data_IF_878966939894
#
_entry.id   IF_878966939894
#
_cell.length_a   1.000
_cell.length_b   1.000
_cell.length_c   1.000
_cell.angle_alpha   90.00
_cell.angle_beta   90.00
_cell.angle_gamma   90.00
#
_symmetry.space_group_name_H-M   'P 1'
#
loop_
_entity.id
_entity.type
_entity.pdbx_description
1 polymer ?
#
# COMPACT_ATOMS: atom_id res chain seq x y z
N UNK A 1 27.26 -31.01 -12.58
CA UNK A 1 27.76 -30.13 -11.98
C UNK A 1 26.68 -28.74 -11.98
N UNK A 2 27.16 -28.41 -13.80
CA UNK A 2 26.06 -27.57 -14.14
C UNK A 2 24.95 -27.30 -14.52
N UNK A 3 24.10 -28.26 -14.06
CA UNK A 3 22.66 -28.23 -14.83
C UNK A 3 21.91 -27.74 -12.99
N UNK A 4 23.11 -28.39 -11.81
CA UNK A 4 22.70 -28.34 -10.95
C UNK A 4 22.62 -26.87 -9.98
N UNK A 5 23.93 -26.31 -10.37
CA UNK A 5 23.96 -25.18 -10.84
C UNK A 5 22.33 -24.07 -10.72
N UNK A 6 22.15 -24.22 -12.22
CA UNK A 6 20.99 -23.81 -13.09
C UNK A 6 19.74 -23.97 -12.14
N UNK A 7 19.67 -24.80 -11.46
CA UNK A 7 18.48 -25.09 -10.44
C UNK A 7 18.02 -24.34 -9.01
N UNK A 8 19.36 -24.31 -8.17
CA UNK A 8 19.98 -23.63 -7.61
C UNK A 8 18.99 -22.01 -7.54
N UNK A 9 19.78 -21.73 -8.40
CA UNK A 9 19.44 -20.44 -8.96
C UNK A 9 17.84 -19.82 -9.35
N UNK A 10 17.56 -20.99 -10.26
CA UNK A 10 16.13 -20.59 -10.55
C UNK A 10 14.79 -20.06 -9.13
N UNK A 11 15.52 -21.11 -8.22
CA UNK A 11 14.87 -21.39 -6.97
C UNK A 11 14.77 -20.01 -6.17
N UNK A 12 16.37 -19.64 -6.35
CA UNK A 12 16.50 -18.23 -5.46
C UNK A 12 15.75 -16.86 -5.91
N UNK A 13 15.49 -16.81 -7.29
CA UNK A 13 14.82 -15.55 -7.91
C UNK A 13 13.57 -15.98 -7.63
N UNK A 14 13.05 -16.81 -7.90
CA UNK A 14 11.81 -17.08 -7.04
C UNK A 14 11.49 -16.65 -5.69
N UNK A 15 12.15 -16.97 -4.63
CA UNK A 15 12.06 -16.54 -3.38
C UNK A 15 12.21 -15.03 -3.13
N UNK A 16 13.21 -13.93 -3.53
CA UNK A 16 13.26 -13.03 -3.77
C UNK A 16 12.17 -12.12 -4.03
N UNK A 17 12.06 -12.29 -4.83
CA UNK A 17 10.57 -11.58 -5.63
C UNK A 17 9.02 -11.84 -4.80
N UNK A 18 8.64 -13.09 -3.92
CA UNK A 18 7.55 -13.45 -3.13
C UNK A 18 7.95 -12.54 -1.99
N UNK A 19 9.10 -12.48 -1.37
CA UNK A 19 9.47 -11.53 -0.17
C UNK A 19 9.22 -9.94 -0.57
N UNK A 20 9.50 -9.64 -1.93
CA UNK A 20 9.49 -8.08 -1.79
C UNK A 20 7.80 -7.77 -1.99
N UNK A 21 7.07 -8.85 -2.70
CA UNK A 21 5.64 -8.65 -2.88
C UNK A 21 4.88 -8.92 -1.46
N UNK A 22 5.04 -9.88 -1.00
CA UNK A 22 4.48 -9.55 0.54
C UNK A 22 4.69 -8.56 1.66
N UNK A 23 6.23 -7.97 1.64
CA UNK A 23 6.73 -6.84 2.10
C UNK A 23 5.95 -5.60 1.18
N UNK A 24 5.29 -5.22 0.18
CA UNK A 24 4.74 -4.08 -0.65
C UNK A 24 3.25 -4.12 -0.31
N UNK A 25 2.45 -5.42 -0.53
CA UNK A 25 1.30 -5.89 -0.02
C UNK A 25 1.40 -5.50 1.64
N UNK A 26 2.09 -5.67 2.20
CA UNK A 26 1.94 -5.24 3.91
C UNK A 26 2.00 -3.82 3.99
N UNK A 27 2.86 -3.09 3.68
CA UNK A 27 3.31 -1.48 3.37
C UNK A 27 1.69 -0.93 3.10
N UNK A 28 1.23 -1.73 1.79
CA UNK A 28 -0.48 -1.03 0.97
C UNK A 28 -1.31 -1.18 2.69
N UNK A 29 -1.45 -2.61 3.30
CA UNK A 29 -2.11 -2.78 4.37
C UNK A 29 -2.50 -2.10 5.72
N UNK A 30 -1.03 -2.20 5.72
CA UNK A 30 -0.38 -1.04 6.98
C UNK A 30 -0.80 0.39 6.82
N UNK A 31 -0.91 0.95 5.66
CA UNK A 31 -1.25 2.31 5.61
C UNK A 31 -3.23 2.43 5.54
N UNK A 32 -3.71 1.21 4.79
CA UNK A 32 -4.99 1.06 4.99
C UNK A 32 -5.93 1.36 6.37
N UNK A 33 -4.89 0.06 7.27
CA UNK A 33 -5.81 -0.30 8.02
C UNK A 33 -6.03 0.72 9.13
N UNK A 34 -4.88 1.90 8.81
CA UNK A 34 -4.95 3.27 9.78
C UNK A 34 -6.25 3.46 9.66
N UNK A 35 -6.81 3.69 8.54
CA UNK A 35 -8.11 4.41 8.19
C UNK A 35 -9.37 3.44 8.31
N UNK A 36 -8.89 2.18 8.72
CA UNK A 36 -10.31 1.64 8.87
C UNK A 36 -10.28 1.38 10.39
N UNK A 37 -9.69 1.63 11.35
CA UNK A 37 -9.52 1.61 12.52
C UNK A 37 -10.18 2.77 12.80
N UNK A 38 -9.81 3.90 12.54
CA UNK A 38 -10.52 5.08 13.08
C UNK A 38 -11.52 5.29 12.42
N UNK A 39 -11.85 4.43 11.24
CA UNK A 39 -13.43 4.30 11.13
C UNK A 39 -14.43 3.58 11.88
N UNK A 40 -13.31 2.62 12.72
CA UNK A 40 -14.38 1.91 13.63
C UNK A 40 -14.12 2.18 15.02
N UNK A 41 -12.86 2.93 14.94
CA UNK A 41 -13.32 3.18 16.67
C UNK A 41 -12.99 4.95 16.72
N UNK A 42 -13.75 5.59 17.36
CA UNK A 42 -13.88 7.13 17.31
C UNK A 42 -12.70 7.70 18.73
N UNK A 43 -12.62 6.61 19.61
CA UNK A 43 -11.45 6.95 20.02
C UNK A 43 -10.03 6.48 19.64
N UNK A 44 -9.76 6.00 18.97
CA UNK A 44 -8.29 5.81 18.44
C UNK A 44 -7.29 7.06 18.33
N UNK A 45 -6.66 6.89 18.83
CA UNK A 45 -5.48 8.03 18.42
C UNK A 45 -4.66 8.01 17.72
N UNK A 46 -4.32 8.79 16.66
CA UNK A 46 -3.05 8.58 15.50
C UNK A 46 -2.55 9.62 14.92
N UNK A 47 -1.02 9.32 14.71
CA UNK A 47 0.05 11.02 14.25
C UNK A 47 -0.90 11.83 13.43
N UNK A 48 -1.54 12.76 13.05
CA UNK A 48 -2.30 13.51 11.89
C UNK A 48 -0.85 13.01 11.16
N UNK A 49 0.55 13.22 11.25
CA UNK A 49 1.56 12.94 10.16
C UNK A 49 1.30 11.43 9.40
N UNK A 50 1.25 10.62 9.97
CA UNK A 50 1.01 9.22 9.44
C UNK A 50 -0.36 9.10 9.20
N UNK A 51 -1.24 10.18 9.58
CA UNK A 51 -3.03 10.15 8.32
C UNK A 51 -2.23 10.56 7.07
N UNK A 52 -1.28 11.89 6.82
CA UNK A 52 -0.62 12.21 5.66
C UNK A 52 -0.24 11.35 4.81
N UNK A 53 0.53 10.83 5.36
CA UNK A 53 1.46 9.93 4.84
C UNK A 53 0.75 8.95 4.12
N UNK A 54 -0.37 7.97 5.13
CA UNK A 54 -0.79 7.18 5.00
C UNK A 54 -2.02 7.54 3.50
N UNK A 55 -2.65 8.65 3.51
CA UNK A 55 -3.29 9.17 2.73
C UNK A 55 -2.82 9.44 1.14
N UNK A 56 -1.73 10.49 1.31
CA UNK A 56 -1.08 10.32 0.19
C UNK A 56 -0.36 9.11 -0.15
N UNK A 57 -0.05 8.05 0.60
CA UNK A 57 0.80 6.93 -0.29
C UNK A 57 -0.53 6.23 -0.75
N UNK A 58 -1.81 5.97 -0.47
CA UNK A 58 -2.91 5.30 -0.70
C UNK A 58 -3.66 5.69 -2.20
N UNK A 59 -3.37 7.42 -2.18
CA UNK A 59 -3.73 8.23 -3.60
C UNK A 59 -2.80 7.52 -4.75
N UNK A 60 -1.72 8.09 -4.66
CA UNK A 60 -0.53 7.83 -5.36
C UNK A 60 -0.84 6.34 -6.17
N UNK A 61 -0.98 5.34 -5.13
CA UNK A 61 -1.01 3.91 -5.48
C UNK A 61 -2.20 3.61 -6.41
N UNK A 62 -3.26 4.34 -5.71
CA UNK A 62 -4.64 3.49 -6.09
C UNK A 62 -5.46 4.26 -7.06
N UNK A 63 -4.88 6.36 -7.38
CA UNK A 63 -5.43 6.96 -8.17
C UNK A 63 -7.18 7.54 -7.75
N UNK A 64 -7.33 6.84 -6.44
CA UNK A 64 -8.80 7.19 -5.65
C UNK A 64 -8.55 8.00 -4.53
N UNK A 65 -9.26 9.55 -4.89
CA UNK A 65 -9.32 10.71 -4.17
C UNK A 65 -10.94 10.73 -3.73
N UNK A 66 -10.81 11.83 -2.81
CA UNK A 66 -11.80 12.56 -1.73
C UNK A 66 -11.62 13.49 -1.78
N UNK A 67 -12.84 14.32 -1.60
CA UNK A 67 -12.78 16.03 -1.33
C UNK A 67 -11.76 16.28 -0.53
N UNK A 68 -11.00 17.24 -0.88
CA UNK A 68 -9.42 17.36 0.04
C UNK A 68 -9.86 18.84 0.48
N UNK A 69 -9.15 18.74 1.80
CA UNK A 69 -9.03 20.26 2.65
C UNK A 69 -8.68 21.08 1.59
N UNK A 70 -8.70 22.44 1.78
CA UNK A 70 -8.58 23.71 1.21
C UNK A 70 -7.21 24.09 1.65
N UNK A 71 -6.78 24.87 1.23
CA UNK A 71 -5.28 25.71 1.78
C UNK A 71 -5.98 25.96 3.50
N UNK A 72 -5.03 25.82 3.80
CA UNK A 72 -5.37 26.11 6.03
C UNK A 72 -6.44 25.32 6.55
N UNK A 73 -7.08 24.70 5.80
CA UNK A 73 -8.61 23.91 6.27
C UNK A 73 -7.64 22.76 7.38
N UNK A 74 -8.61 22.67 8.37
CA UNK A 74 -7.99 20.92 9.15
C UNK A 74 -7.94 19.49 7.77
N UNK A 75 -7.34 18.87 8.47
CA UNK A 75 -7.36 17.59 7.69
C UNK A 75 -8.59 16.93 7.53
N UNK A 76 -9.03 16.71 6.23
CA UNK A 76 -10.64 15.89 6.27
C UNK A 76 -10.13 14.83 6.01
N UNK A 77 -10.82 14.05 7.11
CA UNK A 77 -10.52 12.65 6.83
C UNK A 77 -11.20 11.70 5.67
N UNK A 78 -11.04 10.75 5.11
CA UNK A 78 -11.75 10.14 3.84
C UNK A 78 -12.76 9.44 4.46
N UNK A 79 -13.95 9.60 3.79
CA UNK A 79 -14.93 8.76 4.18
C UNK A 79 -15.31 7.50 4.08
N UNK A 80 -16.03 6.81 4.49
CA UNK A 80 -15.73 5.15 4.64
C UNK A 80 -16.25 4.89 3.13
N UNK A 81 -17.02 5.29 2.06
CA UNK A 81 -16.77 4.99 0.55
C UNK A 81 -15.50 4.98 0.49
N UNK A 82 -14.42 5.89 0.35
CA UNK A 82 -13.17 6.08 -0.34
C UNK A 82 -12.54 4.60 0.54
N UNK A 83 -12.95 4.71 2.16
CA UNK A 83 -12.04 3.38 2.47
C UNK A 83 -12.32 1.98 2.29
N UNK A 84 -13.32 1.89 1.76
CA UNK A 84 -13.98 0.61 0.90
C UNK A 84 -13.58 1.01 -0.21
N UNK A 85 -13.29 1.63 -0.84
CA UNK A 85 -13.05 1.80 -2.41
C UNK A 85 -11.38 1.43 -2.43
N UNK A 86 -10.46 2.03 -1.27
CA UNK A 86 -9.57 0.90 -1.20
C UNK A 86 -9.23 -0.31 -1.12
N UNK A 87 -10.00 -0.61 -0.79
CA UNK A 87 -10.05 -2.42 0.26
C UNK A 87 -9.82 -3.12 -1.01
N UNK A 88 -11.18 -2.51 -1.95
CA UNK A 88 -11.41 -2.87 -3.13
C UNK A 88 -10.65 -3.09 -3.82
N UNK A 89 -10.21 -1.59 -4.30
CA UNK A 89 -8.86 -1.94 -5.08
C UNK A 89 -7.52 -2.83 -4.61
N UNK A 90 -7.48 -3.10 -3.17
CA UNK A 90 -6.44 -3.80 -3.16
C UNK A 90 -6.55 -5.47 -3.59
N UNK A 91 -8.08 -5.73 -3.12
CA UNK A 91 -8.06 -7.21 -3.50
C UNK A 91 -8.08 -7.31 -5.08
N UNK A 92 -8.20 -6.84 -5.69
CA UNK A 92 -8.25 -6.70 -7.48
C UNK A 92 -7.07 -6.43 -7.80
N UNK A 93 -6.04 -5.71 -7.14
CA UNK A 93 -4.83 -5.27 -7.36
C UNK A 93 -3.48 -5.72 -6.89
N UNK A 94 -3.99 -6.20 -5.54
CA UNK A 94 -2.53 -6.58 -4.72
C UNK A 94 -1.33 -7.08 -5.29
N UNK A 95 -1.53 -8.27 -6.47
CA UNK A 95 -0.56 -9.04 -6.75
C UNK A 95 0.70 -7.81 -7.64
N UNK A 96 0.03 -6.85 -8.31
CA UNK A 96 0.67 -5.91 -9.11
C UNK A 96 1.76 -5.15 -8.33
N UNK A 97 1.10 -4.96 -6.64
CA UNK A 97 2.06 -4.32 -6.22
C UNK A 97 3.46 -4.93 -5.90
N UNK A 98 4.67 -3.93 -5.67
CA UNK A 98 6.29 -4.57 -5.72
C UNK A 98 6.71 -3.07 -4.46
N UNK A 99 7.79 -3.64 -4.53
CA UNK A 99 8.39 -2.82 -3.69
C UNK A 99 9.75 -2.24 -4.74
N UNK A 100 9.89 -1.23 -4.98
CA UNK A 100 10.98 -0.77 -6.05
C UNK A 100 12.28 -0.78 -5.00
N UNK A 101 13.50 -1.62 -5.88
CA UNK A 101 14.85 -1.37 -4.81
C UNK A 101 15.16 -0.25 -5.14
N UNK A 102 15.16 0.42 -6.08
CA UNK A 102 15.86 1.69 -6.60
C UNK A 102 15.11 3.08 -6.15
N UNK A 103 14.14 3.46 -5.53
CA UNK A 103 13.51 4.70 -5.15
C UNK A 103 13.07 4.08 -3.95
N UNK A 104 13.21 3.25 -3.75
CA UNK A 104 12.74 2.60 -1.77
C UNK A 104 11.30 2.85 -1.51
N UNK A 105 10.45 2.37 -2.44
CA UNK A 105 8.83 2.43 -2.66
C UNK A 105 8.26 1.72 -2.82
N UNK A 106 7.03 1.50 -2.36
CA UNK A 106 5.41 0.53 -3.00
C UNK A 106 5.49 1.11 -4.30
N UNK A 107 5.22 0.21 -5.55
CA UNK A 107 4.46 1.16 -6.86
C UNK A 107 3.29 -0.17 -7.27
N UNK A 108 2.80 -0.10 -8.34
CA UNK A 108 2.40 -0.81 -9.18
C UNK A 108 2.80 -1.28 -10.38
N UNK A 109 2.77 -2.28 -10.64
CA UNK A 109 3.18 -2.58 -12.20
C UNK A 109 2.28 -2.45 -13.09
N UNK A 110 1.97 -1.52 -14.26
CA UNK A 110 1.34 -1.58 -15.45
C UNK A 110 0.99 -2.69 -15.53
N UNK A 111 -0.60 -3.09 -16.04
CA UNK A 111 -1.02 -4.10 -16.67
C UNK A 111 -0.62 -4.26 -18.33
#
# INVERSE_FOLDING_TARGET
>A
MKKLTFVLFVIFLSFSNNVNSQNAQGTFLDNLESFERLANNENESISLNKIYEARKFLIDITGITYKMEEAFDMPVFPPNETIKNWRSWFEKNKELLYFDEKDKIVKVRKK
#
